data_IF_545751123156
#
_entry.id   IF_545751123156
#
_cell.length_a   1.000
_cell.length_b   1.000
_cell.length_c   1.000
_cell.angle_alpha   90.00
_cell.angle_beta   90.00
_cell.angle_gamma   90.00
#
_symmetry.space_group_name_H-M   'P 1'
#
loop_
_entity.id
_entity.type
_entity.pdbx_description
1 polymer ?
#
# COMPACT_ATOMS: atom_id res chain seq x y z
N UNK A 1 -10.84 -0.03 -4.82
CA UNK A 1 -10.72 0.66 -5.86
C UNK A 1 -9.82 1.87 -5.10
N UNK A 2 -10.42 2.67 -4.08
CA UNK A 2 -9.90 3.20 -3.04
C UNK A 2 -8.49 3.69 -3.35
N UNK A 3 -8.13 2.07 -2.26
CA UNK A 3 -6.70 2.04 -1.98
C UNK A 3 -6.15 2.10 -3.26
N UNK A 4 -5.85 1.43 -4.42
CA UNK A 4 -4.90 1.54 -5.39
C UNK A 4 -4.70 2.99 -5.96
N UNK A 5 -5.56 3.95 -5.62
CA UNK A 5 -5.73 5.03 -6.22
C UNK A 5 -4.88 6.29 -5.31
N UNK A 6 -4.98 6.13 -3.86
CA UNK A 6 -3.63 6.56 -3.17
C UNK A 6 -2.49 5.83 -2.73
N UNK A 7 -1.49 7.31 -2.87
CA UNK A 7 -0.03 6.91 -2.98
C UNK A 7 0.59 6.29 -1.34
N UNK A 8 0.87 5.10 -1.82
CA UNK A 8 1.28 4.14 -0.88
C UNK A 8 2.81 5.21 -0.03
N UNK A 9 2.67 4.99 1.09
CA UNK A 9 4.00 5.25 1.96
C UNK A 9 4.77 4.58 3.16
N UNK A 10 4.33 3.54 2.74
CA UNK A 10 5.71 2.21 3.09
C UNK A 10 6.52 2.21 2.47
N UNK A 11 7.81 2.07 2.76
CA UNK A 11 8.89 1.67 2.45
C UNK A 11 9.03 1.28 1.05
N UNK A 12 8.79 -0.44 0.78
CA UNK A 12 8.29 -0.98 -0.27
C UNK A 12 7.39 -0.62 -1.04
N UNK A 13 6.12 0.31 -0.76
CA UNK A 13 5.05 0.72 -1.32
C UNK A 13 5.70 1.62 -2.17
N UNK A 14 6.64 2.95 -1.39
CA UNK A 14 7.16 3.99 -2.01
C UNK A 14 8.11 3.77 -3.29
N UNK A 15 8.92 2.80 -2.67
CA UNK A 15 9.52 1.84 -4.33
C UNK A 15 8.97 1.59 -4.95
N UNK A 16 7.99 0.91 -5.28
CA UNK A 16 6.92 0.38 -6.27
C UNK A 16 6.37 1.63 -7.00
N UNK A 17 5.88 2.81 -6.58
CA UNK A 17 5.34 4.05 -6.32
C UNK A 17 6.20 4.61 -7.96
N UNK A 18 7.56 4.95 -7.27
CA UNK A 18 8.35 5.67 -7.86
C UNK A 18 9.98 5.24 -9.01
N UNK A 19 9.85 3.55 -8.07
CA UNK A 19 10.96 2.89 -9.33
C UNK A 19 10.82 1.66 -9.74
N UNK A 20 9.17 1.29 -9.54
CA UNK A 20 8.48 0.16 -10.11
C UNK A 20 9.46 -1.22 -10.22
N UNK A 21 8.84 -1.86 -8.84
CA UNK A 21 9.07 -2.81 -8.34
C UNK A 21 8.49 -4.33 -9.53
N UNK A 22 9.46 -5.27 -10.52
CA UNK A 22 9.12 -5.93 -10.82
C UNK A 22 9.76 -7.43 -10.76
N UNK A 23 9.34 -8.22 -10.68
CA UNK A 23 9.38 -9.46 -10.13
C UNK A 23 10.38 -9.50 -8.69
N UNK A 24 10.09 -8.68 -7.83
CA UNK A 24 11.00 -8.45 -6.74
C UNK A 24 12.17 -7.89 -6.82
N UNK A 25 12.70 -6.93 -7.81
CA UNK A 25 13.47 -6.29 -7.99
C UNK A 25 12.86 -4.84 -8.97
N UNK A 26 13.96 -3.22 -8.27
CA UNK A 26 14.23 -2.50 -9.54
C UNK A 26 15.45 -2.61 -10.27
N UNK A 27 15.43 -1.57 -11.37
CA UNK A 27 16.32 -1.51 -12.07
C UNK A 27 16.66 0.00 -12.06
N UNK A 28 17.96 0.18 -11.62
CA UNK A 28 18.14 1.73 -11.15
C UNK A 28 19.21 2.22 -12.03
N UNK A 29 19.59 3.59 -12.39
CA UNK A 29 20.93 4.13 -12.31
C UNK A 29 21.84 3.60 -11.64
N UNK A 30 23.00 3.45 -12.05
CA UNK A 30 24.53 3.22 -11.47
C UNK A 30 24.72 4.50 -10.15
N UNK A 31 24.46 5.70 -10.68
CA UNK A 31 24.40 7.21 -10.02
C UNK A 31 23.62 6.59 -8.29
N UNK A 32 22.48 6.11 -8.11
CA UNK A 32 21.53 6.25 -7.52
C UNK A 32 22.35 5.13 -6.27
N UNK A 33 23.28 4.53 -6.83
CA UNK A 33 23.60 3.55 -5.98
C UNK A 33 25.46 3.75 -5.38
N UNK A 34 25.63 4.79 -6.43
CA UNK A 34 26.72 5.38 -5.76
C UNK A 34 28.21 5.05 -6.76
N UNK A 35 27.32 4.12 -7.64
CA UNK A 35 28.50 3.59 -8.92
C UNK A 35 29.27 4.77 -9.92
N UNK A 36 30.56 4.65 -10.34
CA UNK A 36 30.84 5.68 -11.64
C UNK A 36 30.31 4.97 -12.47
N UNK A 37 29.83 3.43 -13.10
CA UNK A 37 29.45 3.24 -14.22
C UNK A 37 28.58 3.78 -15.08
N UNK A 38 28.55 4.51 -16.49
CA UNK A 38 27.80 4.66 -17.21
C UNK A 38 27.41 3.61 -18.08
N UNK A 39 26.00 3.65 -18.43
CA UNK A 39 25.17 2.99 -19.61
C UNK A 39 24.26 1.76 -18.98
N UNK A 40 24.67 0.69 -18.52
CA UNK A 40 24.04 -0.49 -17.62
C UNK A 40 23.03 0.13 -16.67
N UNK A 41 21.98 0.02 -16.07
CA UNK A 41 20.93 -0.18 -14.67
C UNK A 41 21.15 -0.85 -14.01
N UNK A 42 21.70 -1.30 -13.17
CA UNK A 42 21.67 -2.02 -12.00
C UNK A 42 20.36 -2.32 -11.67
N UNK A 43 20.37 -3.72 -11.59
CA UNK A 43 19.43 -4.94 -10.66
C UNK A 43 19.51 -4.89 -9.18
N UNK A 44 18.63 -4.52 -8.52
CA UNK A 44 18.58 -4.67 -7.13
C UNK A 44 17.68 -5.59 -6.70
N UNK A 45 17.60 -7.05 -6.00
CA UNK A 45 16.52 -7.60 -5.68
C UNK A 45 16.22 -6.65 -4.29
N UNK A 46 14.81 -6.94 -4.00
CA UNK A 46 13.95 -6.61 -2.65
C UNK A 46 12.86 -8.14 -2.48
N UNK A 47 13.68 -8.76 -1.34
CA UNK A 47 13.09 -9.60 -0.99
C UNK A 47 13.66 -10.12 0.01
N UNK A 48 12.71 -10.85 1.05
CA UNK A 48 13.00 -11.26 2.31
C UNK A 48 14.34 -12.01 2.94
N UNK A 49 15.22 -12.46 1.67
CA UNK A 49 16.41 -12.97 1.51
C UNK A 49 17.59 -11.63 2.73
N UNK A 50 17.09 -10.43 2.14
CA UNK A 50 17.89 -9.36 3.03
C UNK A 50 17.13 -9.21 4.49
N UNK A 51 17.77 -9.05 5.24
CA UNK A 51 17.50 -9.08 6.62
C UNK A 51 17.07 -7.30 7.18
N UNK A 52 17.83 -6.71 6.44
CA UNK A 52 17.45 -5.36 6.97
C UNK A 52 16.03 -4.86 5.77
N UNK A 53 15.96 -5.14 4.77
CA UNK A 53 14.99 -5.05 3.71
C UNK A 53 14.16 -6.14 4.80
N UNK A 54 14.11 -7.16 5.12
CA UNK A 54 12.84 -7.50 5.32
C UNK A 54 12.20 -6.41 6.70
N UNK A 55 13.31 -6.45 7.65
CA UNK A 55 12.65 -5.13 8.90
C UNK A 55 12.38 -3.64 8.38
N UNK A 56 12.82 -3.18 7.15
CA UNK A 56 12.22 -1.63 7.08
C UNK A 56 10.73 -1.64 5.97
N UNK A 57 10.61 -2.68 5.19
CA UNK A 57 9.80 -2.49 3.88
C UNK A 57 8.17 -2.33 4.41
N UNK A 58 8.10 -2.57 5.20
CA UNK A 58 6.62 -2.67 6.13
C UNK A 58 6.37 -1.38 6.71
N UNK A 59 7.69 -0.37 7.04
CA UNK A 59 7.58 0.85 7.93
C UNK A 59 6.82 1.82 7.14
N UNK A 60 6.36 2.71 7.52
CA UNK A 60 5.77 3.67 7.59
C UNK A 60 7.48 4.81 6.69
N UNK A 61 7.30 5.29 5.64
CA UNK A 61 8.51 5.82 5.22
C UNK A 61 9.24 6.82 6.00
N UNK A 62 8.33 7.92 6.35
CA UNK A 62 8.87 8.63 7.95
C UNK A 62 9.93 8.13 8.85
N UNK A 63 9.21 7.07 9.44
CA UNK A 63 10.70 6.33 10.39
C UNK A 63 11.53 5.94 9.64
N UNK A 64 11.63 5.15 8.16
CA UNK A 64 12.66 4.46 7.98
C UNK A 64 14.32 5.12 7.93
N UNK A 65 14.02 6.29 8.13
CA UNK A 65 15.33 7.11 7.87
C UNK A 65 15.69 7.45 9.40
N UNK A 66 14.86 7.23 10.38
CA UNK A 66 15.29 7.14 11.35
C UNK A 66 15.85 5.69 12.14
N UNK A 67 15.13 4.73 11.32
CA UNK A 67 15.85 3.24 11.51
C UNK A 67 17.31 3.08 10.89
N UNK A 68 17.38 3.35 9.69
CA UNK A 68 19.00 3.50 8.75
C UNK A 68 19.46 4.26 9.65
N UNK A 69 19.15 5.37 10.33
CA UNK A 69 20.47 5.93 11.31
C UNK A 69 20.71 5.78 12.70
N UNK A 70 19.96 5.10 13.53
CA UNK A 70 20.11 4.46 14.47
C UNK A 70 20.77 3.34 14.24
N UNK A 71 20.54 2.54 12.87
CA UNK A 71 21.68 1.67 12.66
C UNK A 71 23.16 1.79 12.25
N UNK A 72 23.25 2.62 11.29
CA UNK A 72 24.37 2.89 10.95
C UNK A 72 25.20 3.50 11.92
N UNK A 73 24.78 4.21 12.99
CA UNK A 73 25.26 4.77 13.94
C UNK A 73 25.77 3.69 15.02
N UNK A 74 24.95 2.97 15.52
CA UNK A 74 25.27 1.83 15.97
C UNK A 74 26.32 0.64 15.54
N UNK A 75 26.30 0.44 13.94
CA UNK A 75 27.30 -0.01 13.30
C UNK A 75 28.65 0.07 13.35
N UNK A 76 28.80 1.92 14.05
CA UNK A 76 29.78 2.56 13.53
C UNK A 76 30.50 2.62 15.13
N UNK A 77 29.71 2.74 16.09
CA UNK A 77 30.07 2.29 17.62
C UNK A 77 31.01 1.03 17.55
N UNK A 78 30.38 -0.26 17.09
CA UNK A 78 30.45 -1.61 17.16
C UNK A 78 31.88 -1.37 16.66
N UNK A 79 32.30 -0.40 15.05
CA UNK A 79 33.51 -0.93 14.83
C UNK A 79 34.55 -0.03 15.58
N UNK A 80 34.22 0.88 15.94
CA UNK A 80 35.37 1.82 17.27
C UNK A 80 35.55 0.98 18.18
N UNK A 81 34.79 0.05 19.29
CA UNK A 81 35.05 -0.61 20.47
C UNK A 81 35.54 -1.78 19.99
N UNK A 82 35.80 -2.10 18.40
CA UNK A 82 36.42 -3.71 18.02
C UNK A 82 37.59 -3.57 17.96
N UNK A 83 37.97 -2.21 17.12
CA UNK A 83 39.65 -2.08 17.33
C UNK A 83 39.90 -1.60 18.37
N UNK A 84 39.19 -1.30 19.62
CA UNK A 84 39.80 -0.17 20.77
C UNK A 84 39.89 -1.90 22.07
N UNK A 85 39.52 -2.90 21.92
CA UNK A 85 39.30 -3.63 22.92
C UNK A 85 39.96 -5.01 22.39
N UNK A 86 40.77 -5.87 23.53
CA UNK A 86 40.70 -7.00 23.66
C UNK A 86 39.63 -8.04 23.11
N UNK A 87 39.06 -8.81 22.22
CA UNK A 87 38.14 -9.21 21.84
C UNK A 87 37.81 -10.98 22.48
N UNK A 88 36.80 -11.27 21.66
CA UNK A 88 37.16 -12.83 22.04
C UNK A 88 36.65 -13.19 20.59
N UNK A 89 36.63 -14.70 20.34
CA UNK A 89 36.34 -15.33 19.47
C UNK A 89 34.98 -15.43 19.09
N UNK A 90 33.89 -14.86 19.95
CA UNK A 90 32.85 -15.20 19.42
C UNK A 90 32.15 -13.77 19.06
N UNK A 91 32.95 -13.32 19.81
CA UNK A 91 32.70 -11.44 19.64
C UNK A 91 33.04 -11.18 17.76
N UNK A 92 34.40 -11.45 17.73
CA UNK A 92 34.80 -11.39 16.22
C UNK A 92 33.89 -12.33 15.14
N UNK A 93 33.50 -13.28 15.17
CA UNK A 93 32.67 -13.98 14.91
C UNK A 93 31.15 -12.99 14.56
N UNK A 94 30.53 -12.26 15.65
CA UNK A 94 28.85 -11.51 15.45
C UNK A 94 29.75 -9.99 14.62
N UNK A 95 31.02 -9.77 15.09
CA UNK A 95 31.48 -8.32 13.85
C UNK A 95 31.53 -8.75 13.05
N UNK A 96 32.22 -9.97 12.10
CA UNK A 96 32.12 -10.47 10.71
C UNK A 96 30.85 -10.46 10.11
N UNK A 97 29.75 -10.73 10.62
CA UNK A 97 28.51 -11.07 10.50
C UNK A 97 27.93 -9.42 10.37
N UNK A 98 28.08 -8.70 11.13
CA UNK A 98 27.51 -7.02 11.10
C UNK A 98 28.64 -6.66 9.96
N UNK A 99 29.87 -7.12 9.59
CA UNK A 99 30.24 -6.06 8.07
C UNK A 99 30.16 -6.53 7.19
N UNK A 100 29.63 -7.57 6.69
CA UNK A 100 29.08 -8.73 5.53
C UNK A 100 27.37 -8.15 5.79
N UNK A 101 26.82 -7.41 6.64
CA UNK A 101 25.71 -6.63 6.46
C UNK A 101 25.37 -5.25 5.76
N UNK A 102 26.71 -4.74 6.03
CA UNK A 102 27.17 -2.67 5.13
C UNK A 102 27.05 -3.02 3.42
N UNK A 103 27.16 -3.90 2.67
CA UNK A 103 26.46 -3.45 1.51
C UNK A 103 25.10 -3.65 1.31
N UNK A 104 24.52 -4.02 2.23
CA UNK A 104 22.49 -3.72 2.32
C UNK A 104 22.29 -2.75 3.01
N UNK A 105 23.05 -2.18 4.28
CA UNK A 105 22.84 -0.92 4.80
C UNK A 105 23.46 -0.12 4.08
N UNK A 106 24.16 0.49 3.23
CA UNK A 106 24.39 1.42 2.06
C UNK A 106 23.40 1.19 0.73
N UNK A 107 23.20 0.21 0.60
CA UNK A 107 21.51 0.10 -0.49
C UNK A 107 20.39 0.61 -0.13
N UNK A 108 20.26 0.21 1.03
CA UNK A 108 19.14 1.23 1.65
C UNK A 108 19.14 2.50 2.27
N UNK A 109 20.39 3.24 2.43
CA UNK A 109 20.61 4.10 2.24
C UNK A 109 20.51 5.03 1.25
N UNK A 110 20.91 4.85 0.48
CA UNK A 110 20.85 5.14 -1.34
C UNK A 110 19.59 5.16 -1.89
N UNK A 111 18.75 4.02 -1.89
CA UNK A 111 17.58 3.94 -2.32
C UNK A 111 16.45 4.96 -1.00
N UNK A 112 16.54 5.20 0.07
CA UNK A 112 15.61 5.41 0.73
C UNK A 112 16.48 7.88 0.69
N UNK A 113 17.59 7.81 0.51
CA UNK A 113 17.88 9.12 -0.38
C UNK A 113 17.03 9.40 -1.47
N UNK A 114 17.24 8.35 -2.67
CA UNK A 114 16.38 8.72 -3.74
C UNK A 114 15.11 8.87 -3.63
N UNK A 115 14.41 8.16 -2.94
CA UNK A 115 13.14 8.05 -2.93
C UNK A 115 12.74 9.63 -1.94
N UNK A 116 13.55 10.23 -1.13
CA UNK A 116 13.52 11.78 -0.24
C UNK A 116 13.64 12.56 -1.50
N UNK A 117 14.15 12.62 -2.47
CA UNK A 117 14.31 13.34 -3.48
C UNK A 117 12.68 13.21 -4.06
N UNK A 118 11.74 12.65 -4.51
CA UNK A 118 10.39 12.37 -4.59
C UNK A 118 9.86 13.29 -3.39
N UNK A 119 9.27 12.52 -2.59
CA UNK A 119 8.18 12.92 -1.19
C UNK A 119 8.91 13.75 -0.68
N UNK A 120 9.85 14.85 -0.70
CA UNK A 120 10.14 16.64 -0.05
C UNK A 120 9.39 16.86 -1.13
N UNK A 121 9.23 16.82 -2.43
CA UNK A 121 8.70 17.54 -3.59
C UNK A 121 7.30 18.12 -2.80
N UNK A 122 7.34 19.77 -3.09
CA UNK A 122 5.63 20.26 -2.52
C UNK A 122 4.48 19.56 -3.38
N UNK A 123 4.75 19.45 -4.50
CA UNK A 123 3.68 18.54 -5.65
C UNK A 123 3.18 17.36 -5.21
N UNK A 124 3.92 16.77 -4.40
CA UNK A 124 3.64 15.45 -3.99
C UNK A 124 2.83 15.47 -2.49
N UNK A 125 3.62 16.41 -1.89
CA UNK A 125 2.76 16.90 -0.32
C UNK A 125 1.66 17.47 -0.89
N UNK A 126 1.41 18.07 -1.33
CA UNK A 126 -0.12 18.58 -1.65
C UNK A 126 -0.94 17.50 -2.73
N UNK A 127 -0.52 16.39 -3.29
CA UNK A 127 -1.02 15.69 -3.67
C UNK A 127 -1.44 14.55 -2.29
N UNK A 128 -1.00 14.68 -1.35
CA UNK A 128 -1.65 13.79 -0.29
C UNK A 128 -2.08 14.43 0.43
N UNK A 129 -2.12 15.58 0.76
CA UNK A 129 -3.37 15.85 1.42
C UNK A 129 -4.76 16.30 0.77
N UNK A 130 -4.35 16.30 -1.28
CA UNK A 130 -5.63 16.19 -1.98
C UNK A 130 -6.66 15.01 -1.45
N UNK A 131 -5.27 13.82 -1.55
CA UNK A 131 -5.62 12.16 -1.34
C UNK A 131 -6.51 12.25 -0.06
N UNK A 132 -6.11 12.41 0.88
CA UNK A 132 -6.93 12.64 2.14
C UNK A 132 -8.06 13.50 1.98
N UNK A 133 -7.94 14.72 1.16
CA UNK A 133 -9.81 15.51 1.16
C UNK A 133 -10.77 14.71 0.75
N UNK A 134 -9.99 13.92 -0.55
CA UNK A 134 -10.96 13.21 -1.45
C UNK A 134 -11.51 12.11 -0.40
N UNK A 135 -10.88 11.52 0.28
CA UNK A 135 -11.16 10.09 1.00
C UNK A 135 -12.11 10.62 2.30
N UNK A 136 -12.28 11.89 2.60
CA UNK A 136 -12.85 12.50 3.57
C UNK A 136 -14.49 12.83 2.82
N UNK A 137 -14.58 13.31 1.75
CA UNK A 137 -15.40 13.06 0.70
C UNK A 137 -16.56 14.36 1.03
N UNK A 138 -15.96 15.09 2.31
CA UNK A 138 -16.74 16.43 2.79
C UNK A 138 -16.70 17.61 1.73
N UNK A 139 -15.78 18.32 1.15
CA UNK A 139 -15.13 19.21 0.25
C UNK A 139 -15.59 19.04 -1.40
N UNK A 140 -16.80 18.86 -1.69
CA UNK A 140 -16.21 18.32 -3.00
C UNK A 140 -15.95 19.76 -4.48
N UNK A 141 -16.74 20.84 -3.81
CA UNK A 141 -15.83 21.84 -4.75
C UNK A 141 -14.54 22.24 -4.56
N UNK A 142 -13.95 22.28 -3.39
CA UNK A 142 -12.35 21.98 -3.05
C UNK A 142 -11.58 20.80 -4.15
N UNK A 143 -12.06 19.75 -3.57
CA UNK A 143 -11.76 18.76 -4.45
C UNK A 143 -11.97 18.81 -6.06
N UNK A 144 -12.69 19.50 -6.35
CA UNK A 144 -13.08 19.67 -8.33
C UNK A 144 -12.30 20.41 -8.62
N UNK A 145 -11.92 21.37 -8.03
CA UNK A 145 -11.10 23.30 -8.46
C UNK A 145 -9.76 22.38 -8.67
N UNK A 146 -9.09 21.51 -7.33
CA UNK A 146 -7.88 21.27 -7.36
C UNK A 146 -7.68 20.50 -8.45
N UNK A 147 -8.38 19.40 -9.08
CA UNK A 147 -8.47 18.66 -10.04
C UNK A 147 -8.28 19.24 -11.23
N UNK A 148 -9.75 20.41 -11.97
CA UNK A 148 -9.79 21.70 -12.74
C UNK A 148 -7.77 21.57 -12.35
N UNK A 149 -7.77 22.54 -11.67
CA UNK A 149 -6.29 23.25 -11.38
C UNK A 149 -4.98 22.38 -12.25
N UNK A 150 -4.78 21.23 -11.72
CA UNK A 150 -4.10 20.19 -11.98
C UNK A 150 -4.15 19.57 -13.31
N UNK A 151 -5.53 19.54 -13.82
CA UNK A 151 -5.68 19.56 -15.56
C UNK A 151 -4.90 20.77 -16.21
N UNK A 152 -5.42 21.72 -16.12
CA UNK A 152 -4.71 23.07 -16.56
C UNK A 152 -3.30 23.47 -16.21
N UNK A 153 -2.42 22.89 -15.43
CA UNK A 153 -1.33 22.78 -15.05
C UNK A 153 -0.22 21.84 -15.77
N UNK A 154 -1.23 20.99 -16.24
CA UNK A 154 -0.49 19.52 -17.26
C UNK A 154 0.10 18.89 -16.18
N UNK A 155 -0.26 18.60 -14.92
CA UNK A 155 0.60 17.39 -14.29
C UNK A 155 0.51 16.07 -15.04
N UNK A 156 1.71 15.11 -14.52
CA UNK A 156 1.39 14.16 -15.16
C UNK A 156 0.23 13.61 -15.08
N UNK A 157 -0.34 12.98 -16.05
CA UNK A 157 -1.74 12.44 -16.71
C UNK A 157 -2.27 11.47 -16.05
N UNK A 158 -1.62 10.49 -15.39
CA UNK A 158 -1.24 9.28 -14.61
C UNK A 158 -2.04 9.63 -13.28
N UNK A 159 -1.36 10.69 -12.67
CA UNK A 159 -1.66 11.40 -11.18
C UNK A 159 -2.76 12.09 -11.42
N UNK A 160 -2.87 12.68 -12.00
CA UNK A 160 -4.52 13.16 -12.35
C UNK A 160 -5.71 12.43 -12.11
N UNK A 161 -5.53 11.50 -13.43
CA UNK A 161 -6.21 10.46 -13.12
C UNK A 161 -6.17 9.75 -12.39
N UNK A 162 -5.59 9.09 -11.43
CA UNK A 162 -5.21 8.99 -9.99
C UNK A 162 -6.44 10.03 -8.91
N UNK A 163 -6.02 10.94 -8.70
CA UNK A 163 -6.87 12.15 -7.98
C UNK A 163 -8.79 12.03 -8.92
N UNK A 164 -8.79 11.94 -9.85
CA UNK A 164 -10.22 12.26 -10.58
C UNK A 164 -10.81 10.64 -10.42
N UNK A 165 -10.33 9.69 -10.34
CA UNK A 165 -11.29 8.55 -10.23
C UNK A 165 -11.13 8.10 -8.63
N UNK A 166 -10.13 8.50 -7.73
CA UNK A 166 -10.81 8.39 -6.11
C UNK A 166 -11.97 9.31 -6.31
N UNK A 167 -12.04 10.70 -6.79
CA UNK A 167 -12.81 11.56 -6.44
C UNK A 167 -14.06 10.72 -6.69
N UNK A 168 -14.28 10.22 -8.48
CA UNK A 168 -15.26 10.06 -8.31
C UNK A 168 -15.56 8.40 -7.71
N UNK A 169 -14.97 7.84 -7.41
CA UNK A 169 -15.21 6.21 -6.50
C UNK A 169 -16.04 7.11 -5.40
N UNK A 170 -15.31 8.26 -4.27
CA UNK A 170 -16.06 8.67 -3.18
C UNK A 170 -16.96 9.08 -3.10
N UNK A 171 -17.79 9.73 -4.33
CA UNK A 171 -19.04 10.56 -4.42
C UNK A 171 -19.81 9.55 -5.52
N UNK A 172 -19.49 8.22 -5.83
CA UNK A 172 -20.23 7.58 -7.00
C UNK A 172 -20.80 7.60 -8.06
N UNK A 173 -19.58 8.57 -8.87
CA UNK A 173 -19.91 9.39 -9.79
C UNK A 173 -20.17 10.99 -9.38
N UNK A 174 -19.65 11.36 -10.84
CA UNK A 174 -19.63 12.82 -10.66
C UNK A 174 -20.80 13.57 -11.18
N UNK A 175 -21.64 14.96 -10.78
CA UNK A 175 -22.82 15.18 -11.29
C UNK A 175 -22.63 15.09 -13.12
N UNK A 176 -23.29 15.11 -13.70
CA UNK A 176 -23.19 15.27 -15.28
C UNK A 176 -22.22 16.27 -15.81
N UNK A 177 -22.66 17.49 -15.32
CA UNK A 177 -22.36 18.50 -15.84
C UNK A 177 -20.43 18.72 -15.43
N UNK A 178 -20.41 18.25 -14.44
CA UNK A 178 -18.96 18.31 -13.48
C UNK A 178 -18.17 17.10 -14.44
N UNK A 179 -18.98 16.05 -14.27
CA UNK A 179 -18.27 14.90 -15.15
C UNK A 179 -17.85 15.16 -16.91
N UNK A 180 -18.57 15.70 -17.49
CA UNK A 180 -18.74 16.31 -19.25
C UNK A 180 -17.70 17.03 -19.17
N UNK A 181 -17.78 17.88 -18.13
CA UNK A 181 -16.54 19.51 -17.88
C UNK A 181 -15.10 18.59 -17.79
N UNK A 182 -14.99 18.05 -16.62
CA UNK A 182 -13.27 17.50 -16.35
C UNK A 182 -13.31 16.63 -17.74
N UNK A 183 -13.68 15.75 -18.36
CA UNK A 183 -13.35 14.88 -19.44
C UNK A 183 -12.93 16.12 -20.77
N UNK A 184 -13.75 17.25 -20.75
CA UNK A 184 -13.33 17.86 -21.90
C UNK A 184 -12.05 18.87 -21.61
N UNK A 185 -12.10 18.99 -20.31
CA UNK A 185 -10.77 19.49 -19.83
C UNK A 185 -9.89 18.80 -20.42
N UNK A 186 -10.03 17.53 -19.92
CA UNK A 186 -9.02 16.60 -19.90
C UNK A 186 -8.31 16.45 -21.42
N UNK A 187 -9.21 16.31 -22.38
CA UNK A 187 -8.96 16.00 -23.68
C UNK A 187 -8.58 17.21 -24.53
N UNK A 188 -9.21 18.40 -23.93
CA UNK A 188 -8.27 19.53 -24.36
C UNK A 188 -6.36 19.51 -23.83
N UNK A 189 -6.37 19.38 -22.72
CA UNK A 189 -5.30 19.16 -22.09
C UNK A 189 -4.18 18.16 -22.63
N UNK A 190 -4.15 17.21 -22.60
CA UNK A 190 -3.45 16.30 -23.04
C UNK A 190 -3.89 15.40 -24.22
N UNK A 191 -4.98 15.50 -24.95
CA UNK A 191 -4.78 15.24 -26.14
C UNK A 191 -6.33 14.36 -26.38
N UNK A 192 -6.69 14.19 -27.72
CA UNK A 192 -8.34 13.47 -27.98
C UNK A 192 -7.89 12.05 -28.17
N UNK A 193 -6.73 11.45 -28.47
CA UNK A 193 -6.39 10.19 -28.32
C UNK A 193 -6.97 9.64 -27.19
N UNK A 194 -6.87 10.32 -25.69
CA UNK A 194 -7.31 9.98 -24.90
C UNK A 194 -8.83 9.62 -24.67
N UNK A 195 -9.58 9.55 -25.58
CA UNK A 195 -11.36 9.41 -25.36
C UNK A 195 -11.34 8.05 -25.15
N UNK A 196 -10.59 6.79 -25.95
CA UNK A 196 -10.84 5.66 -25.50
C UNK A 196 -10.76 4.94 -24.76
N UNK A 197 -9.45 5.78 -23.65
CA UNK A 197 -8.92 5.56 -22.55
C UNK A 197 -10.39 6.01 -21.41
N UNK A 198 -10.82 6.97 -21.43
CA UNK A 198 -11.85 7.77 -20.47
C UNK A 198 -12.88 6.99 -20.67
N UNK A 199 -13.71 6.13 -21.94
CA UNK A 199 -14.53 5.06 -22.26
C UNK A 199 -14.07 3.97 -21.39
N UNK A 200 -12.65 3.79 -21.19
CA UNK A 200 -12.69 2.37 -21.11
C UNK A 200 -12.61 2.24 -19.17
N UNK A 201 -12.27 3.39 -18.90
CA UNK A 201 -12.88 3.93 -17.33
C UNK A 201 -14.03 3.74 -16.78
N UNK A 202 -14.63 4.77 -18.18
CA UNK A 202 -16.24 4.93 -17.61
C UNK A 202 -16.71 3.02 -17.80
N UNK A 203 -16.61 2.82 -18.53
CA UNK A 203 -17.16 1.01 -18.81
C UNK A 203 -16.49 0.13 -17.31
N UNK A 204 -15.88 0.54 -17.01
CA UNK A 204 -14.39 -0.27 -15.43
C UNK A 204 -15.84 0.58 -14.25
N UNK A 205 -16.59 1.65 -14.52
CA UNK A 205 -17.18 2.04 -13.35
C UNK A 205 -16.23 2.76 -12.70
N UNK A 206 -15.24 3.48 -12.92
CA UNK A 206 -14.17 3.81 -12.23
C UNK A 206 -14.29 5.78 -12.28
N UNK A 207 -14.38 6.22 -13.43
CA UNK A 207 -14.76 7.23 -13.48
C UNK A 207 -16.50 7.58 -14.49
N UNK A 208 -17.25 7.85 -13.43
CA UNK A 208 -19.08 7.61 -14.00
C UNK A 208 -19.57 9.25 -13.54
N UNK A 209 -20.62 8.77 -14.31
CA UNK A 209 -21.85 9.78 -13.85
C UNK A 209 -22.53 9.45 -12.49
N UNK A 210 -22.85 10.52 -12.12
CA UNK A 210 -22.98 9.94 -10.33
C UNK A 210 -24.54 9.60 -11.10
N UNK A 211 -25.61 8.39 -10.52
CA UNK A 211 -26.98 7.89 -10.63
C UNK A 211 -27.30 7.91 -9.25
N UNK A 212 -26.65 7.83 -8.03
CA UNK A 212 -26.85 7.46 -6.72
C UNK A 212 -26.10 8.43 -6.28
N UNK A 213 -26.78 8.33 -4.53
CA UNK A 213 -25.84 8.93 -3.67
C UNK A 213 -24.93 7.91 -3.31
N UNK A 214 -23.72 8.51 -2.97
CA UNK A 214 -22.69 7.77 -2.08
C UNK A 214 -22.82 6.92 -0.88
N UNK A 215 -23.02 5.57 -0.26
CA UNK A 215 -22.20 5.19 0.39
C UNK A 215 -21.19 5.21 1.00
N UNK A 216 -20.00 5.80 0.71
CA UNK A 216 -18.84 5.96 1.45
C UNK A 216 -18.62 6.69 2.58
N UNK A 217 -19.29 7.65 2.70
CA UNK A 217 -19.26 7.99 4.79
C UNK A 217 -20.08 7.09 4.89
N UNK A 218 -20.96 6.18 5.19
CA UNK A 218 -21.06 5.52 6.06
C UNK A 218 -20.02 4.05 5.86
N UNK A 219 -19.75 3.84 5.14
CA UNK A 219 -18.87 2.88 4.94
C UNK A 219 -17.39 3.47 5.89
N UNK A 220 -16.81 4.25 5.44
CA UNK A 220 -15.79 5.19 6.18
C UNK A 220 -15.74 5.18 7.39
N UNK A 221 -17.41 5.51 7.79
CA UNK A 221 -17.70 5.83 9.71
C UNK A 221 -17.79 4.50 9.93
N UNK A 222 -18.24 3.58 9.46
CA UNK A 222 -18.54 1.85 10.15
C UNK A 222 -17.05 1.40 10.45
N UNK A 223 -16.86 1.46 9.16
CA UNK A 223 -15.56 0.61 9.21
C UNK A 223 -13.99 1.47 9.34
N UNK A 224 -14.34 2.80 10.23
CA UNK A 224 -13.14 3.39 10.68
C UNK A 224 -11.89 3.69 9.90
N UNK A 225 -12.55 3.57 8.37
CA UNK A 225 -11.09 4.17 6.87
C UNK A 225 -10.53 5.30 7.53
N UNK A 226 -10.97 6.44 8.21
CA UNK A 226 -9.81 7.37 8.44
C UNK A 226 -9.69 7.37 9.83
N UNK A 227 -8.09 7.53 9.93
CA UNK A 227 -7.83 7.65 11.34
C UNK A 227 -7.00 8.58 12.02
N UNK A 228 -7.76 9.68 12.77
CA UNK A 228 -6.80 10.73 13.29
C UNK A 228 -5.37 10.74 14.10
N UNK A 229 -4.78 11.32 13.95
CA UNK A 229 -3.52 11.65 15.15
C UNK A 229 -2.90 10.14 14.87
N UNK A 230 -2.80 9.54 13.76
CA UNK A 230 -1.44 8.03 13.50
C UNK A 230 -0.22 8.08 14.42
N UNK A 231 -0.08 7.34 14.79
CA UNK A 231 1.60 7.61 15.19
C UNK A 231 2.08 6.30 14.37
N UNK A 232 3.00 6.43 13.62
CA UNK A 232 4.02 5.73 12.51
C UNK A 232 4.92 5.07 12.97
N UNK A 233 5.51 5.86 13.74
CA UNK A 233 7.05 5.00 14.63
C UNK A 233 6.14 3.69 16.01
N UNK A 234 5.38 3.76 16.21
CA UNK A 234 4.89 2.75 17.03
C UNK A 234 2.86 2.75 16.62
N UNK A 235 2.93 2.13 15.16
CA UNK A 235 1.23 2.33 14.62
C UNK A 235 0.86 1.09 15.85
N UNK A 236 -0.52 1.61 15.87
CA UNK A 236 -1.82 0.78 16.33
C UNK A 236 -2.70 -0.03 15.64
N UNK A 237 -2.81 1.10 14.42
CA UNK A 237 -3.80 0.43 13.36
C UNK A 237 -3.30 0.36 12.20
N UNK A 238 -3.51 -0.36 11.44
CA UNK A 238 -3.90 -0.76 9.77
C UNK A 238 -3.44 0.93 8.66
N UNK A 239 -4.09 1.91 9.18
CA UNK A 239 -3.73 2.92 8.70
C UNK A 239 -2.60 3.55 8.53
N UNK A 240 -1.74 3.69 9.15
CA UNK A 240 -0.14 3.66 9.49
C UNK A 240 0.37 3.98 7.90
N UNK A 241 -0.23 2.49 6.88
CA UNK A 241 0.26 2.49 5.77
C UNK A 241 0.10 3.57 4.81
N UNK A 242 -0.92 4.39 5.08
CA UNK A 242 -1.17 5.53 4.23
C UNK A 242 -1.29 6.84 5.21
N UNK A 243 -0.89 6.63 6.15
CA UNK A 243 -0.74 7.42 7.33
C UNK A 243 -2.03 8.25 7.25
N UNK A 244 -3.12 7.85 7.91
CA UNK A 244 -4.30 7.90 8.89
C UNK A 244 -5.22 7.13 7.85
N UNK A 245 -5.28 6.65 6.56
CA UNK A 245 -6.08 6.03 5.97
C UNK A 245 -5.99 4.69 6.16
N UNK A 246 -6.68 3.41 6.50
CA UNK A 246 -6.94 2.39 6.88
C UNK A 246 -7.47 1.34 5.34
N UNK A 247 -6.57 0.91 4.41
CA UNK A 247 -7.59 -0.16 3.28
C UNK A 247 -8.82 -0.41 3.67
N UNK A 248 -9.87 0.09 2.81
CA UNK A 248 -10.87 -0.73 3.07
C UNK A 248 -11.41 -2.78 2.75
N UNK A 249 -10.25 -3.28 1.96
CA UNK A 249 -9.62 -4.34 1.64
C UNK A 249 -9.18 -4.92 2.77
N UNK A 250 -8.69 -4.39 3.81
CA UNK A 250 -8.02 -4.93 4.88
C UNK A 250 -8.68 -5.12 6.20
N UNK A 251 -9.76 -3.60 6.01
CA UNK A 251 -10.24 -3.47 7.54
C UNK A 251 -11.42 -4.51 7.40
N UNK A 252 -11.80 -5.39 6.01
CA UNK A 252 -12.95 -6.57 5.93
C UNK A 252 -12.04 -7.53 6.06
N UNK A 253 -10.50 -7.39 6.36
CA UNK A 253 -10.30 -9.10 6.18
C UNK A 253 -9.88 -8.64 7.51
N UNK A 254 -9.52 -8.13 8.17
CA UNK A 254 -9.56 -7.64 10.00
C UNK A 254 -10.72 -8.02 10.72
N UNK A 255 -12.00 -7.57 10.47
CA UNK A 255 -13.30 -7.58 10.72
C UNK A 255 -13.42 -9.32 10.29
N UNK A 256 -13.70 -9.63 9.27
CA UNK A 256 -14.19 -10.96 9.07
C UNK A 256 -13.25 -12.26 9.87
N UNK A 257 -11.90 -11.93 9.94
CA UNK A 257 -10.96 -12.88 10.75
C UNK A 257 -10.98 -12.72 12.59
N UNK A 258 -10.95 -11.27 12.66
CA UNK A 258 -11.65 -11.10 14.11
C UNK A 258 -12.85 -11.37 15.03
N UNK A 259 -13.95 -11.01 14.16
CA UNK A 259 -15.55 -11.35 14.49
C UNK A 259 -16.31 -12.04 13.25
N UNK A 260 -15.83 -12.29 12.40
CA UNK A 260 -16.74 -12.76 11.50
C UNK A 260 -17.85 -12.44 10.64
N UNK A 261 -18.55 -12.86 9.17
CA UNK A 261 -19.02 -11.45 8.29
C UNK A 261 -20.85 -11.00 9.44
N UNK A 262 -20.86 -11.34 10.43
CA UNK A 262 -21.99 -11.44 10.64
C UNK A 262 -22.21 -9.83 11.03
N UNK A 263 -21.70 -9.25 11.99
CA UNK A 263 -21.65 -7.96 12.32
C UNK A 263 -21.52 -7.15 11.38
N UNK A 264 -20.77 -7.77 10.33
CA UNK A 264 -20.86 -6.45 8.81
C UNK A 264 -21.92 -6.90 8.18
N UNK A 265 -22.94 -7.58 8.39
CA UNK A 265 -23.73 -7.76 7.42
C UNK A 265 -24.62 -6.83 6.54
N UNK A 266 -25.08 -5.66 7.08
CA UNK A 266 -25.38 -4.52 6.24
C UNK A 266 -24.15 -3.61 5.59
N UNK A 267 -23.42 -3.88 6.14
CA UNK A 267 -22.30 -3.08 5.82
C UNK A 267 -21.53 -3.60 4.53
N UNK A 268 -21.80 -4.51 4.45
CA UNK A 268 -21.66 -5.60 2.89
C UNK A 268 -22.63 -4.90 1.98
N UNK A 269 -23.59 -5.51 2.31
CA UNK A 269 -24.76 -4.78 1.30
C UNK A 269 -24.50 -3.54 0.67
N UNK A 270 -23.84 -2.73 1.20
CA UNK A 270 -23.69 -0.98 0.39
C UNK A 270 -22.10 -1.01 -0.11
N UNK A 271 -21.60 -2.65 -0.30
CA UNK A 271 -20.77 -2.70 -1.06
C UNK A 271 -20.88 -3.34 -2.55
N UNK A 272 -19.45 -3.36 -3.67
CA UNK A 272 -20.46 -4.10 -4.87
C UNK A 272 -20.06 -5.37 -4.96
N UNK A 273 -21.27 -5.89 -5.17
CA UNK A 273 -20.99 -7.66 -5.57
C UNK A 273 -21.70 -8.56 -4.34
N UNK A 274 -21.75 -9.21 -5.15
CA UNK A 274 -21.97 -10.65 -3.95
C UNK A 274 -21.46 -11.19 -2.28
N UNK A 275 -21.65 -11.05 -1.40
CA UNK A 275 -20.63 -11.57 -0.57
C UNK A 275 -21.55 -13.15 0.41
N UNK A 276 -20.73 -14.06 0.23
CA UNK A 276 -21.17 -15.18 0.98
C UNK A 276 -19.99 -16.37 1.78
N UNK A 277 -20.84 -16.65 2.68
CA UNK A 277 -20.08 -18.00 3.47
C UNK A 277 -20.52 -18.69 3.05
N UNK A 278 -19.19 -20.05 2.71
CA UNK A 278 -19.41 -21.32 2.70
C UNK A 278 -18.19 -21.98 2.95
N UNK A 279 -19.23 -23.16 3.83
CA UNK A 279 -18.40 -24.06 5.20
C UNK A 279 -18.14 -25.05 4.03
N UNK A 280 -17.27 -25.93 3.51
CA UNK A 280 -17.18 -27.35 3.39
C UNK A 280 -16.92 -28.33 3.70
N UNK A 281 -18.03 -29.20 3.87
CA UNK A 281 -17.96 -30.56 4.82
C UNK A 281 -16.22 -31.35 4.60
N UNK A 282 -15.96 -31.32 5.54
CA UNK A 282 -14.52 -31.64 5.26
C UNK A 282 -14.14 -33.22 4.72
N UNK A 283 -12.96 -33.17 4.17
CA UNK A 283 -12.55 -34.48 3.76
C UNK A 283 -12.28 -35.47 4.88
N UNK A 284 -12.62 -36.83 5.37
CA UNK A 284 -13.30 -37.45 6.78
C UNK A 284 -11.90 -37.94 7.18
N UNK A 285 -10.97 -37.00 6.87
CA UNK A 285 -9.57 -37.36 7.62
C UNK A 285 -8.30 -36.40 8.08
N UNK A 286 -9.15 -35.24 8.78
CA UNK A 286 -8.73 -34.12 9.42
C UNK A 286 -9.74 -33.40 10.63
N UNK A 287 -9.29 -33.39 11.41
CA UNK A 287 -10.04 -33.32 12.30
C UNK A 287 -10.34 -31.64 12.21
N UNK A 288 -11.03 -31.10 11.29
CA UNK A 288 -11.79 -29.68 10.77
C UNK A 288 -12.05 -29.20 11.83
N UNK A 289 -11.61 -28.12 12.41
CA UNK A 289 -12.27 -27.31 13.78
C UNK A 289 -13.75 -27.03 13.20
N UNK A 290 -14.52 -27.11 13.85
CA UNK A 290 -15.69 -26.55 14.15
C UNK A 290 -15.66 -25.48 14.91
N UNK A 291 -15.53 -24.19 14.08
CA UNK A 291 -16.72 -23.06 14.88
C UNK A 291 -15.65 -21.65 14.49
N UNK A 292 -16.52 -21.22 13.03
CA UNK A 292 -16.26 -19.69 12.77
C UNK A 292 -17.55 -19.06 13.69
N UNK A 293 -17.96 -19.63 14.81
CA UNK A 293 -18.79 -18.83 15.98
C UNK A 293 -18.31 -17.99 16.74
N UNK A 294 -17.82 -16.77 16.74
CA UNK A 294 -17.54 -16.47 17.91
C UNK A 294 -16.86 -16.75 19.42
N UNK A 295 -15.73 -17.44 19.40
CA UNK A 295 -15.20 -18.03 20.26
C UNK A 295 -14.24 -17.54 20.70
N UNK A 296 -14.33 -17.15 22.27
CA UNK A 296 -13.17 -16.90 22.80
C UNK A 296 -11.56 -17.20 22.16
N UNK A 297 -10.65 -16.22 21.93
CA UNK A 297 -8.78 -16.64 21.50
C UNK A 297 -8.03 -17.47 21.90
N UNK A 298 -8.74 -18.65 22.79
CA UNK A 298 -8.04 -19.96 23.03
C UNK A 298 -8.76 -21.27 22.33
N UNK A 299 -9.38 -20.79 21.29
CA UNK A 299 -10.16 -22.40 20.72
C UNK A 299 -9.10 -22.67 19.28
N UNK A 300 -8.68 -21.97 18.48
CA UNK A 300 -8.00 -21.59 17.62
C UNK A 300 -6.87 -21.69 17.04
N UNK A 301 -5.85 -22.68 17.85
CA UNK A 301 -4.94 -23.16 17.60
C UNK A 301 -4.95 -24.70 17.36
N UNK A 302 -4.04 -25.01 16.04
CA UNK A 302 -4.03 -26.62 15.91
C UNK A 302 -3.19 -27.37 16.99
N UNK A 303 -3.49 -28.50 17.02
CA UNK A 303 -3.26 -29.50 18.30
C UNK A 303 -1.84 -28.97 18.80
N UNK A 304 -0.99 -28.98 17.85
CA UNK A 304 0.87 -28.58 17.85
C UNK A 304 0.97 -27.33 18.80
N UNK A 305 -0.38 -26.37 18.80
CA UNK A 305 -0.16 -25.30 19.48
C UNK A 305 0.05 -23.57 18.32
N UNK A 306 -0.17 -24.25 17.21
CA UNK A 306 0.21 -23.75 15.81
C UNK A 306 -0.68 -22.75 15.58
N UNK A 307 -1.02 -21.48 15.16
CA UNK A 307 -1.94 -20.40 14.95
C UNK A 307 -2.69 -21.37 13.58
N UNK A 308 -3.98 -20.83 13.70
CA UNK A 308 -4.68 -21.41 12.23
C UNK A 308 -4.06 -20.49 11.13
N UNK A 309 -4.70 -21.04 10.06
CA UNK A 309 -3.63 -20.51 8.31
C UNK A 309 -4.93 -20.05 7.99
N UNK A 310 -5.00 -19.14 7.24
CA UNK A 310 -6.11 -18.32 6.43
C UNK A 310 -5.54 -17.67 5.21
N UNK A 311 -6.00 -17.82 4.12
CA UNK A 311 -5.72 -17.72 2.58
C UNK A 311 -6.53 -16.73 2.38
N UNK A 312 -5.55 -15.43 2.32
CA UNK A 312 -6.81 -14.19 1.79
C UNK A 312 -5.41 -13.87 0.37
N UNK A 313 -6.98 -13.68 -0.62
CA UNK A 313 -6.75 -14.09 -2.18
C UNK A 313 -7.86 -12.73 -2.62
N UNK A 314 -6.88 -12.20 -3.21
CA UNK A 314 -6.91 -10.35 -4.05
C UNK A 314 -7.19 -11.14 -5.27
N UNK A 315 -8.27 -10.72 -6.08
CA UNK A 315 -8.71 -10.99 -7.59
C UNK A 315 -8.62 -9.84 -8.04
N UNK A 316 -8.40 -9.32 -9.06
CA UNK A 316 -7.47 -7.98 -9.11
C UNK A 316 -6.10 -7.03 -9.26
N UNK A 317 -5.79 -7.62 -7.85
CA UNK A 317 -4.21 -7.07 -7.65
C UNK A 317 -4.77 -6.47 -6.27
N UNK A 318 -2.98 -6.38 -5.40
CA UNK A 318 -3.24 -5.79 -4.50
C UNK A 318 -2.05 -5.11 -4.47
N UNK A 319 -1.78 -4.25 -3.55
CA UNK A 319 -0.92 -3.08 -3.25
C UNK A 319 0.54 -3.61 -2.02
N UNK A 320 1.69 -2.93 -2.32
CA UNK A 320 2.55 -3.30 -1.41
C UNK A 320 2.02 -2.63 0.06
N UNK A 321 1.32 -1.48 0.08
CA UNK A 321 1.08 -0.54 1.36
C UNK A 321 -0.20 -1.83 1.70
N UNK A 322 -1.42 -2.72 1.29
CA UNK A 322 -2.52 -3.53 1.71
C UNK A 322 -1.58 -4.90 2.00
N UNK A 323 -0.38 -5.08 1.50
CA UNK A 323 0.55 -6.64 2.42
C UNK A 323 1.12 -5.93 3.37
N UNK A 324 1.97 -4.95 3.74
CA UNK A 324 2.16 -4.33 5.01
C UNK A 324 1.28 -4.32 6.04
N UNK A 325 0.09 -4.14 5.72
CA UNK A 325 -1.01 -3.79 6.62
C UNK A 325 -1.74 -5.25 6.88
N UNK A 326 -1.74 -6.09 5.77
CA UNK A 326 -2.04 -7.75 6.49
C UNK A 326 -0.70 -8.43 7.31
N UNK A 327 0.34 -8.08 6.82
CA UNK A 327 1.47 -7.90 7.86
C UNK A 327 1.35 -7.89 9.31
N UNK A 328 1.23 -6.47 8.98
CA UNK A 328 1.10 -6.15 10.64
C UNK A 328 0.17 -6.41 10.94
N UNK A 329 -1.40 -7.12 11.12
CA UNK A 329 -2.62 -7.40 11.49
C UNK A 329 -1.29 -8.97 11.90
N UNK A 330 -0.77 -9.69 10.87
CA UNK A 330 0.07 -11.05 11.63
C UNK A 330 0.66 -10.61 12.66
N UNK A 331 1.60 -10.31 12.63
CA UNK A 331 1.97 -10.02 13.88
C UNK A 331 2.03 -9.80 14.98
N UNK A 332 0.59 -9.43 14.81
CA UNK A 332 -0.20 -8.92 16.08
C UNK A 332 -0.25 -10.01 17.26
N UNK A 333 -0.03 -9.51 18.96
CA UNK A 333 -0.18 -11.04 19.47
C UNK A 333 -1.41 -11.40 19.53
N UNK A 334 -2.38 -10.43 19.66
CA UNK A 334 -4.09 -10.81 19.78
C UNK A 334 -4.63 -11.63 18.46
N UNK A 335 -3.78 -11.34 17.06
CA UNK A 335 -4.00 -12.55 16.12
C UNK A 335 -4.26 -14.11 16.31
N UNK A 336 -5.56 -14.56 16.39
CA UNK A 336 -4.74 -16.25 15.98
C UNK A 336 -4.84 -16.99 15.27
N UNK A 337 -4.35 -16.04 14.22
CA UNK A 337 -4.23 -16.62 13.01
C UNK A 337 -2.83 -16.60 12.00
N UNK A 338 -2.31 -17.27 11.16
CA UNK A 338 -1.18 -16.66 10.12
C UNK A 338 -2.13 -16.63 9.52
N UNK A 339 -1.67 -15.14 7.92
CA UNK A 339 -1.91 -14.79 7.10
C UNK A 339 -1.09 -15.09 5.59
N UNK A 340 -1.34 -16.13 4.64
CA UNK A 340 -1.09 -15.94 3.25
C UNK A 340 -2.01 -15.27 2.48
N UNK A 341 -0.84 -14.27 1.40
CA UNK A 341 -1.85 -13.93 0.95
C UNK A 341 -1.39 -14.62 -0.49
N UNK A 342 -2.95 -14.39 -1.41
CA UNK A 342 -2.47 -14.51 -2.84
C UNK A 342 -3.71 -14.03 -3.47
N UNK A 343 -2.69 -13.35 -4.57
CA UNK A 343 -2.69 -12.23 -5.84
C UNK A 343 -2.84 -12.45 -6.96
N UNK A 344 -3.80 -12.31 -8.13
CA UNK A 344 -3.80 -11.97 -9.60
C UNK A 344 -2.43 -11.29 -10.10
N UNK A 345 -2.24 -10.24 -9.79
CA UNK A 345 -0.93 -9.10 -9.89
C UNK A 345 -0.69 -8.41 -8.73
N UNK A 346 0.85 -7.92 -8.54
CA UNK A 346 1.11 -7.10 -7.50
C UNK A 346 0.85 -5.33 -8.46
N UNK A 347 -0.19 -4.90 -7.75
CA UNK A 347 -0.23 -3.39 -8.49
C UNK A 347 -0.07 -1.87 -7.56
N UNK A 348 -0.13 -1.17 -8.67
CA UNK A 348 0.18 -0.01 -7.80
C UNK A 348 -0.90 1.16 -8.68
N UNK A 349 -1.23 2.33 -8.09
CA UNK A 349 -2.06 3.08 -8.62
C UNK A 349 -1.88 3.34 -10.90
N UNK A 350 -0.17 3.77 -10.30
CA UNK A 350 0.32 3.70 -11.83
C UNK A 350 0.34 2.78 -12.54
N UNK A 351 0.64 1.42 -12.32
CA UNK A 351 0.37 0.34 -13.47
C UNK A 351 -1.06 -0.11 -13.37
N UNK A 352 -2.44 0.39 -12.77
CA UNK A 352 -3.59 -0.25 -13.00
C UNK A 352 -4.43 0.84 -13.92
N UNK A 353 -3.62 2.46 -13.78
CA UNK A 353 -4.35 3.08 -14.47
C UNK A 353 -3.56 2.92 -16.00
N UNK A 354 -2.16 2.85 -16.06
CA UNK A 354 -1.58 2.70 -17.20
C UNK A 354 -2.24 1.43 -18.36
N UNK A 355 -2.74 0.26 -17.95
CA UNK A 355 -4.05 -1.05 -18.01
C UNK A 355 -4.84 -0.05 -19.48
N UNK A 356 -5.59 0.96 -18.53
CA UNK A 356 -6.77 1.95 -19.39
C UNK A 356 -6.19 2.61 -20.38
N UNK A 357 -4.79 3.14 -20.41
CA UNK A 357 -4.11 3.81 -21.44
C UNK A 357 -3.79 3.14 -22.56
N UNK A 358 -4.29 3.70 -23.75
CA UNK A 358 -3.37 3.17 -25.13
C UNK A 358 -2.07 3.20 -25.09
N UNK A 359 -1.67 2.19 -25.62
CA UNK A 359 -0.38 2.69 -26.23
C UNK A 359 0.20 3.05 -27.61
N UNK A 360 0.11 4.50 -27.22
CA UNK A 360 0.72 5.24 -28.29
C UNK A 360 2.03 4.61 -29.12
N UNK A 361 1.94 4.47 -30.20
CA UNK A 361 3.02 3.83 -30.98
C UNK A 361 4.15 4.99 -31.20
#
# INVERSE_FOLDING_TARGET
MVTPMCSQLTYEGLLDEFLHINNGAVELDPSIMGAQQEGKKIKVPLNSSDKLFKEIRDLNFEVVAQVLRQKATSMKQDYTEMTTTNQTVSELKDFVKKLNSLPEMTRHINLAQHLSTFTSKQSFLSRLDMEQTLIEAQSYDICFDYIEESIHKQEPLVSVLRLLILFSITNSGLPKRNFDHLRRELLHSYGFEHIAMLNNLEKAGLLKKQENKSNWLTIKRTLQLVVEDTDTANPNDIAYVFSGYAPLSIRLVQQAVRSGWRPMEEILKLLPGPHSETKRGGFSSSPSFDTLHGASAAVDRVADGRRSLVLVVFIGGVTFAEISALRFLSAQETMAYDLIIGTTKIVSGNTLIETYMEKLG
#
